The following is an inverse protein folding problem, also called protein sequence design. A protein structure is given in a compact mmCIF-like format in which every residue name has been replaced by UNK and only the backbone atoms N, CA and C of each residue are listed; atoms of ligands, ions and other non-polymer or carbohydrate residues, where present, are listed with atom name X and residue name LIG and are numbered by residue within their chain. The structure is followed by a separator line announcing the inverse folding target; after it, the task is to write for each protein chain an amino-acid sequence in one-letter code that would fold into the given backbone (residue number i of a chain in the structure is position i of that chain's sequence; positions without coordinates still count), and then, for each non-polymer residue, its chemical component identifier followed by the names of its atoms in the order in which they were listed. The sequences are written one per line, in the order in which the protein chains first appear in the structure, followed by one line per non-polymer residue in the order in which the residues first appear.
data_IF_081729272954
#
_entry.id   IF_081729272954
#
_cell.length_a   1.000
_cell.length_b   1.000
_cell.length_c   1.000
_cell.angle_alpha   90.00
_cell.angle_beta   90.00
_cell.angle_gamma   90.00
#
_symmetry.space_group_name_H-M   'P 1'
#
loop_
_entity.id
_entity.type
_entity.pdbx_description
1 polymer ?
#
# COMPACT_ATOMS: atom_id res chain seq x y z
N UNK A 1 0.84 5.88 -11.56
CA UNK A 1 0.38 5.42 -13.15
C UNK A 1 -0.16 7.47 -13.41
N UNK A 2 -0.81 8.20 -12.29
CA UNK A 2 -0.99 9.70 -13.22
C UNK A 2 0.45 10.30 -13.82
N UNK A 3 1.49 9.63 -13.49
CA UNK A 3 2.14 10.25 -13.76
C UNK A 3 2.88 9.38 -15.24
N UNK A 4 3.14 8.36 -15.37
CA UNK A 4 3.19 7.47 -16.54
C UNK A 4 2.42 6.04 -16.30
N UNK A 5 2.04 5.82 -17.44
CA UNK A 5 1.24 6.37 -18.75
C UNK A 5 0.62 7.68 -18.81
N UNK A 6 -0.09 8.23 -17.52
CA UNK A 6 -1.42 8.88 -17.18
C UNK A 6 -2.89 8.18 -17.42
N UNK A 7 -3.31 8.90 -16.18
CA UNK A 7 -4.78 8.46 -16.28
C UNK A 7 -5.79 8.44 -17.41
N UNK A 8 -5.59 8.94 -18.31
CA UNK A 8 -6.20 9.30 -19.08
C UNK A 8 -6.31 8.79 -20.12
N UNK A 9 -5.28 7.67 -20.16
CA UNK A 9 -4.42 6.98 -21.18
C UNK A 9 -5.29 5.56 -20.85
N UNK A 10 -5.02 5.48 -19.33
CA UNK A 10 -5.64 4.23 -18.62
C UNK A 10 -7.46 3.90 -19.04
N UNK A 11 -8.32 5.16 -18.65
CA UNK A 11 -9.30 5.48 -19.05
C UNK A 11 -9.72 4.95 -20.56
N UNK A 12 -8.99 5.74 -21.14
CA UNK A 12 -9.57 5.53 -22.90
C UNK A 12 -9.28 4.07 -23.14
N UNK A 13 -8.33 3.09 -22.17
CA UNK A 13 -8.09 1.50 -22.37
C UNK A 13 -9.49 0.96 -21.60
N UNK A 14 -10.23 1.75 -20.98
CA UNK A 14 -10.88 0.95 -20.53
C UNK A 14 -10.74 0.81 -18.90
N UNK A 15 -9.84 0.78 -18.37
CA UNK A 15 -9.55 0.58 -16.75
C UNK A 15 -8.52 -0.01 -16.67
N UNK A 16 -8.11 -0.06 -15.00
CA UNK A 16 -6.94 -0.72 -14.83
C UNK A 16 -7.01 -2.55 -15.18
N UNK A 17 -8.18 -2.67 -14.61
CA UNK A 17 -8.63 -4.32 -15.16
C UNK A 17 -8.29 -5.08 -16.44
N UNK A 18 -8.88 -3.88 -17.23
CA UNK A 18 -8.64 -4.22 -18.92
C UNK A 18 -7.41 -3.72 -18.86
N UNK A 19 -6.58 -3.10 -18.85
CA UNK A 19 -5.38 -2.05 -18.98
C UNK A 19 -4.16 -3.64 -18.55
N UNK A 20 -3.95 -3.90 -17.16
CA UNK A 20 -3.67 -5.47 -17.06
C UNK A 20 -4.25 -6.84 -16.91
N UNK A 21 -5.17 -6.66 -17.60
CA UNK A 21 -6.00 -8.13 -17.77
C UNK A 21 -5.83 -8.74 -16.35
N UNK A 22 -6.88 -8.12 -15.83
CA UNK A 22 -7.21 -8.24 -13.94
C UNK A 22 -8.60 -8.63 -13.26
N UNK A 23 -9.10 -9.42 -13.33
CA UNK A 23 -10.46 -9.76 -12.96
C UNK A 23 -11.24 -9.51 -11.47
N UNK A 24 -10.05 -9.48 -10.84
CA UNK A 24 -10.61 -9.40 -9.23
C UNK A 24 -10.19 -8.25 -8.45
N UNK A 25 -10.62 -7.61 -7.52
CA UNK A 25 -10.43 -6.39 -6.94
C UNK A 25 -9.21 -5.68 -7.16
N UNK A 26 -9.23 -4.33 -7.36
CA UNK A 26 -7.96 -3.85 -7.11
C UNK A 26 -8.17 -2.54 -6.57
N UNK A 27 -7.33 -2.18 -5.54
CA UNK A 27 -6.68 -1.14 -4.31
C UNK A 27 -6.17 0.28 -5.56
N UNK A 28 -6.33 1.34 -5.50
CA UNK A 28 -5.23 2.22 -5.67
C UNK A 28 -5.15 3.17 -4.84
N UNK A 29 -4.02 3.39 -4.42
CA UNK A 29 -3.72 4.52 -3.43
C UNK A 29 -3.48 5.89 -4.07
N UNK A 30 -3.79 6.78 -3.16
CA UNK A 30 -3.73 8.15 -3.39
C UNK A 30 -2.92 9.07 -3.88
N UNK A 31 -1.84 8.83 -3.58
CA UNK A 31 -0.64 9.44 -3.99
C UNK A 31 -0.01 10.02 -2.97
N UNK A 32 -0.72 10.05 -1.75
CA UNK A 32 -0.27 10.90 -0.75
C UNK A 32 0.93 10.49 -0.27
N UNK A 33 1.35 9.08 0.04
CA UNK A 33 2.79 8.61 0.84
C UNK A 33 3.96 9.03 -0.20
N UNK A 34 3.35 9.18 -1.73
CA UNK A 34 4.77 9.35 -2.70
C UNK A 34 4.91 10.35 -2.80
N UNK A 35 4.10 11.67 -2.41
CA UNK A 35 3.88 13.19 -2.66
C UNK A 35 5.17 13.29 -0.76
N UNK A 36 4.73 12.44 0.11
CA UNK A 36 5.24 12.23 1.32
C UNK A 36 6.80 12.33 1.10
N UNK A 37 7.27 10.83 0.30
CA UNK A 37 8.76 10.97 0.00
C UNK A 37 9.27 11.76 -0.66
N UNK A 38 8.79 13.20 -1.26
CA UNK A 38 9.73 13.90 -1.87
C UNK A 38 9.83 15.40 -1.04
N UNK A 39 10.18 15.18 0.04
CA UNK A 39 10.10 15.90 1.22
C UNK A 39 10.61 17.19 1.06
N UNK A 40 11.88 17.43 0.23
CA UNK A 40 12.50 18.62 -0.48
C UNK A 40 11.21 19.46 -1.64
N UNK A 41 10.75 19.18 -2.31
CA UNK A 41 10.12 19.46 -3.44
C UNK A 41 8.75 19.62 -3.79
N UNK A 42 7.97 19.46 -1.92
CA UNK A 42 6.87 19.50 -1.60
C UNK A 42 6.15 20.97 -1.20
N UNK A 43 5.06 21.18 -1.15
CA UNK A 43 4.65 22.56 -0.52
C UNK A 43 3.19 21.55 -0.24
N UNK A 44 2.29 21.89 1.10
CA UNK A 44 1.03 21.42 1.43
C UNK A 44 0.61 22.52 1.67
N UNK A 45 -0.83 22.64 1.70
CA UNK A 45 -1.60 23.74 2.03
C UNK A 45 -3.20 23.43 2.12
N UNK A 46 -4.19 23.92 2.48
CA UNK A 46 -5.25 23.17 2.78
C UNK A 46 -5.78 22.69 1.31
N UNK A 47 -5.76 23.68 0.22
CA UNK A 47 -6.47 23.04 -0.94
C UNK A 47 -5.97 22.10 -1.20
N UNK A 48 -4.29 21.33 -1.27
CA UNK A 48 -4.16 20.07 -1.40
C UNK A 48 -2.12 20.25 -1.47
N UNK A 49 -1.58 19.75 -1.97
CA UNK A 49 0.20 19.68 -2.22
C UNK A 49 0.73 19.71 -3.90
N UNK A 50 1.53 20.91 -3.99
CA UNK A 50 2.22 21.19 -4.83
C UNK A 50 3.75 20.54 -4.99
N UNK A 51 3.93 19.83 -5.57
CA UNK A 51 5.07 18.83 -5.77
C UNK A 51 5.62 19.07 -6.87
N UNK A 52 7.19 18.62 -7.80
CA UNK A 52 8.17 18.67 -8.99
C UNK A 52 8.00 16.94 -9.32
N UNK A 53 7.70 16.46 -10.39
CA UNK A 53 7.58 15.33 -10.90
C UNK A 53 8.99 14.91 -10.86
N UNK A 54 9.22 13.53 -10.36
CA UNK A 54 10.39 13.00 -10.40
C UNK A 54 11.15 12.40 -11.62
N UNK A 55 10.33 12.37 -12.80
CA UNK A 55 10.10 12.12 -14.07
C UNK A 55 10.67 12.98 -14.83
N UNK A 56 10.01 14.20 -14.46
CA UNK A 56 10.15 15.16 -15.87
C UNK A 56 10.37 16.43 -15.62
N UNK A 57 10.53 16.44 -14.13
CA UNK A 57 10.33 17.79 -13.75
C UNK A 57 9.26 18.83 -13.25
N UNK A 58 8.51 18.32 -13.96
CA UNK A 58 7.28 19.31 -14.14
C UNK A 58 6.24 19.16 -12.76
N UNK A 59 5.83 20.88 -12.44
CA UNK A 59 4.65 21.45 -11.24
C UNK A 59 3.59 20.21 -11.68
N UNK A 60 3.10 19.34 -10.29
CA UNK A 60 2.12 18.92 -10.36
C UNK A 60 1.09 19.75 -9.25
N UNK A 61 0.02 19.74 -9.17
CA UNK A 61 -1.03 19.81 -7.93
C UNK A 61 -1.74 18.77 -7.84
N UNK A 62 -2.01 17.93 -6.41
CA UNK A 62 -2.70 17.11 -6.39
C UNK A 62 -3.85 17.59 -5.10
N UNK A 63 -4.85 17.58 -4.99
CA UNK A 63 -5.60 17.35 -3.90
C UNK A 63 -6.57 16.71 -3.88
N UNK A 64 -8.06 16.65 -3.01
CA UNK A 64 -8.52 15.58 -2.74
C UNK A 64 -9.71 15.37 -4.35
N UNK A 65 -9.68 16.17 -4.32
CA UNK A 65 -10.83 16.50 -6.38
C UNK A 65 -9.48 15.65 -7.10
N UNK A 66 -8.85 15.85 -7.21
CA UNK A 66 -7.73 15.64 -7.84
C UNK A 66 -7.50 14.18 -8.36
N UNK A 67 -7.24 13.56 -6.93
CA UNK A 67 -6.56 12.51 -6.57
C UNK A 67 -8.05 11.48 -6.81
N UNK A 68 -9.19 11.60 -6.54
CA UNK A 68 -10.27 11.22 -6.69
C UNK A 68 -10.70 11.09 -8.05
N UNK A 69 -10.40 12.35 -9.60
CA UNK A 69 -11.17 11.92 -10.62
C UNK A 69 -9.77 11.09 -11.36
N UNK A 70 -8.05 11.05 -10.64
CA UNK A 70 -7.36 10.54 -11.28
C UNK A 70 -7.84 8.53 -10.64
N UNK A 71 -7.82 8.17 -9.81
CA UNK A 71 -8.69 7.06 -9.34
C UNK A 71 -9.79 6.45 -9.96
N UNK A 72 -10.91 7.38 -10.11
CA UNK A 72 -12.05 7.14 -11.11
C UNK A 72 -11.56 6.84 -12.62
N UNK A 73 -10.85 7.26 -12.91
CA UNK A 73 -10.24 7.31 -14.50
C UNK A 73 -9.30 5.98 -14.45
N UNK A 74 -8.75 5.89 -13.35
CA UNK A 74 -7.86 3.88 -13.20
C UNK A 74 -9.33 3.60 -12.83
N UNK A 75 -10.15 3.48 -12.65
CA UNK A 75 -11.82 2.68 -12.57
C UNK A 75 -11.00 1.60 -11.36
N UNK A 76 -10.13 1.51 -10.47
CA UNK A 76 -10.23 0.81 -9.28
C UNK A 76 -11.67 0.31 -8.95
N UNK A 77 -11.38 -1.14 -7.99
CA UNK A 77 -12.30 -1.11 -6.96
C UNK A 77 -12.76 -0.11 -5.95
N UNK A 78 -11.28 -0.30 -5.32
CA UNK A 78 -11.08 0.74 -4.11
C UNK A 78 -10.24 1.63 -4.41
N UNK A 79 -10.49 2.79 -4.07
CA UNK A 79 -9.90 4.28 -3.78
C UNK A 79 -9.64 4.11 -2.35
N UNK A 80 -8.15 5.12 -2.26
CA UNK A 80 -8.16 5.52 -0.84
C UNK A 80 -8.36 6.77 -1.11
N UNK A 81 -8.64 7.95 0.53
CA UNK A 81 -8.82 8.44 0.22
C UNK A 81 -7.28 9.93 0.45
N UNK A 82 -7.40 10.85 -0.36
CA UNK A 82 -6.31 11.59 -0.58
C UNK A 82 -5.86 12.63 0.99
N UNK A 83 -4.81 12.17 1.69
CA UNK A 83 -3.94 12.65 2.82
C UNK A 83 -2.28 12.85 3.17
N UNK A 84 -2.50 13.22 4.81
CA UNK A 84 -1.01 13.73 4.53
C UNK A 84 -0.37 12.96 5.79
N UNK A 85 0.24 11.93 5.54
CA UNK A 85 1.33 10.72 5.92
C UNK A 85 2.48 11.56 6.44
N UNK A 86 2.62 11.75 7.68
CA UNK A 86 3.86 11.94 8.65
C UNK A 86 4.55 11.38 8.90
N UNK A 87 5.81 11.32 8.59
CA UNK A 87 7.13 10.85 9.40
C UNK A 87 7.16 10.69 10.85
N UNK A 88 7.93 10.23 11.15
CA UNK A 88 8.45 9.78 12.81
C UNK A 88 9.89 9.89 13.10
N UNK A 89 10.17 10.93 13.97
CA UNK A 89 8.85 11.61 14.74
C UNK A 89 8.68 12.62 14.13
N UNK A 90 7.83 13.60 14.51
CA UNK A 90 7.01 14.39 14.79
C UNK A 90 6.54 15.38 15.44
N UNK A 91 6.37 16.66 15.70
CA UNK A 91 6.07 17.52 17.09
C UNK A 91 4.78 17.08 17.14
N UNK A 92 4.08 17.31 18.45
CA UNK A 92 2.62 16.99 18.45
C UNK A 92 1.48 17.69 17.99
N UNK A 93 2.01 19.42 18.06
CA UNK A 93 0.89 20.25 17.25
C UNK A 93 0.62 20.06 15.79
N UNK A 94 2.11 19.76 15.03
CA UNK A 94 1.59 19.30 14.03
C UNK A 94 0.82 18.20 13.71
N UNK A 95 1.07 17.46 13.84
CA UNK A 95 0.62 16.20 13.58
C UNK A 95 -0.80 16.39 14.43
N UNK A 96 -1.52 16.55 14.99
CA UNK A 96 -2.84 17.81 14.98
C UNK A 96 -3.67 18.29 14.41
N UNK A 97 -2.64 19.37 13.39
CA UNK A 97 -3.02 20.17 12.74
C UNK A 97 -3.27 19.31 11.09
N UNK A 98 -2.26 18.34 10.67
CA UNK A 98 -2.30 17.55 9.48
C UNK A 98 -3.61 16.35 9.91
N UNK A 99 -3.74 15.80 10.97
CA UNK A 99 -5.00 14.95 10.92
C UNK A 99 -5.99 15.66 11.01
N UNK A 100 -6.40 17.17 11.50
CA UNK A 100 -7.86 17.83 10.92
C UNK A 100 -7.27 17.85 9.67
N UNK A 101 -6.48 18.37 8.86
CA UNK A 101 -6.72 18.54 7.18
C UNK A 101 -6.64 17.32 6.75
N UNK A 102 -6.03 15.92 7.20
CA UNK A 102 -6.61 14.73 6.40
C UNK A 102 -8.12 14.42 7.14
N UNK A 103 -8.96 15.14 7.91
CA UNK A 103 -9.89 14.66 7.65
C UNK A 103 -10.75 15.86 6.82
N UNK A 104 -10.32 16.94 7.13
CA UNK A 104 -11.50 17.76 5.97
C UNK A 104 -11.06 17.34 4.17
N UNK A 105 -9.60 17.15 4.18
CA UNK A 105 -9.66 16.24 2.63
C UNK A 105 -10.22 15.21 2.40
N UNK A 106 -10.87 14.20 3.68
CA UNK A 106 -11.71 13.01 3.56
C UNK A 106 -12.98 13.11 3.00
N UNK A 107 -13.77 14.27 4.07
CA UNK A 107 -14.87 14.78 3.78
C UNK A 107 -14.97 15.27 2.13
N UNK A 108 -13.83 16.08 1.43
CA UNK A 108 -13.89 15.93 0.35
C UNK A 108 -13.93 15.36 -1.04
N UNK A 109 -12.76 14.27 -0.66
CA UNK A 109 -13.01 13.04 -1.24
C UNK A 109 -13.97 11.99 -1.42
N UNK A 110 -14.88 12.27 -0.08
CA UNK A 110 -16.29 11.37 -0.25
C UNK A 110 -17.53 12.32 -1.56
N UNK A 111 -17.43 13.86 -0.95
CA UNK A 111 -18.12 14.58 -1.73
C UNK A 111 -17.54 14.05 -3.31
N UNK A 112 -16.60 14.18 -3.78
CA UNK A 112 -15.99 14.42 -5.47
C UNK A 112 -16.07 12.81 -5.87
N UNK A 113 -16.11 11.75 -5.14
CA UNK A 113 -15.83 10.40 -5.48
C UNK A 113 -17.36 9.79 -5.86
N UNK A 114 -18.50 10.49 -4.85
CA UNK A 114 -19.46 10.44 -5.21
C UNK A 114 -20.64 11.45 -6.41
N UNK A 115 -19.92 12.58 -6.83
CA UNK A 115 -19.98 12.74 -7.74
C UNK A 115 -19.60 12.43 -8.88
N UNK A 116 -18.33 11.77 -9.02
CA UNK A 116 -18.01 11.06 -10.33
C UNK A 116 -18.56 9.53 -10.51
N UNK A 117 -19.02 8.88 -9.35
CA UNK A 117 -20.00 7.48 -9.23
C UNK A 117 -21.20 7.98 -9.90
N UNK A 118 -21.81 9.49 -9.86
CA UNK A 118 -22.90 9.31 -10.92
C UNK A 118 -22.92 9.62 -12.28
N UNK A 119 -21.65 9.95 -12.64
CA UNK A 119 -21.55 10.74 -13.98
C UNK A 119 -21.77 9.48 -15.30
N UNK A 120 -22.55 9.56 -15.88
CA UNK A 120 -22.58 8.48 -17.48
C UNK A 120 -21.37 8.24 -18.26
N UNK A 121 -19.68 8.69 -18.24
CA UNK A 121 -18.56 8.05 -18.46
C UNK A 121 -17.55 7.75 -17.66
N UNK A 122 -18.70 7.46 -16.51
CA UNK A 122 -17.26 6.92 -15.41
C UNK A 122 -17.73 5.32 -15.75
N UNK A 123 -16.14 4.81 -15.62
CA UNK A 123 -16.45 3.51 -15.78
C UNK A 123 -16.69 2.47 -15.09
N UNK A 124 -15.97 2.85 -13.18
CA UNK A 124 -16.58 1.99 -12.28
C UNK A 124 -17.43 2.88 -11.82
N UNK A 125 -19.02 2.56 -11.72
CA UNK A 125 -20.31 3.46 -10.51
C UNK A 125 -19.97 3.26 -9.36
N UNK A 126 -19.41 2.25 -9.20
CA UNK A 126 -19.58 1.52 -7.60
C UNK A 126 -18.16 1.28 -6.85
N UNK A 127 -16.97 2.35 -7.41
CA UNK A 127 -16.12 2.62 -6.35
C UNK A 127 -15.97 3.19 -5.50
N UNK A 128 -15.24 1.94 -4.27
CA UNK A 128 -15.25 2.25 -2.73
C UNK A 128 -14.75 3.05 -2.24
N UNK A 129 -14.88 3.95 -1.11
CA UNK A 129 -13.88 4.96 -0.57
C UNK A 129 -13.25 4.52 0.47
N UNK A 130 -12.03 4.04 1.06
CA UNK A 130 -11.33 3.84 2.24
C UNK A 130 -11.19 5.43 3.03
N UNK A 131 -11.14 5.61 3.97
CA UNK A 131 -10.81 6.71 4.64
C UNK A 131 -9.63 6.02 5.40
N UNK A 132 -8.49 6.81 5.93
CA UNK A 132 -7.01 6.82 6.24
C UNK A 132 -7.14 7.38 7.57
N UNK A 133 -6.90 6.21 9.16
CA UNK A 133 -6.58 6.97 10.35
C UNK A 133 -5.42 7.47 10.18
N UNK A 134 -4.80 8.74 10.62
CA UNK A 134 -3.38 9.14 10.85
C UNK A 134 -3.14 9.70 12.47
N UNK A 135 -2.08 10.12 12.75
CA UNK A 135 -1.92 10.76 13.99
C UNK A 135 -0.38 10.37 14.69
N UNK A 136 0.16 9.64 13.72
CA UNK A 136 2.02 8.87 13.86
C UNK A 136 1.57 8.10 15.00
N UNK A 137 2.80 8.15 16.18
CA UNK A 137 1.98 7.32 17.26
C UNK A 137 1.57 8.33 18.78
N UNK A 138 0.70 9.17 18.37
CA UNK A 138 -0.09 9.77 19.75
C UNK A 138 -1.11 8.89 19.59
N UNK A 139 -1.35 8.30 20.45
CA UNK A 139 -2.92 7.08 20.57
C UNK A 139 -3.98 8.07 21.19
N UNK A 140 -3.77 9.35 21.44
CA UNK A 140 -4.79 9.88 22.10
C UNK A 140 -5.73 10.59 20.33
N UNK A 141 -4.46 11.24 19.88
CA UNK A 141 -4.95 11.50 18.80
C UNK A 141 -5.43 10.89 17.35
N UNK A 142 -4.90 9.42 17.74
CA UNK A 142 -5.48 8.49 16.68
C UNK A 142 -6.45 7.69 16.82
N UNK A 143 -6.99 7.87 18.45
CA UNK A 143 -8.37 7.51 18.24
C UNK A 143 -9.61 8.48 18.16
N UNK A 144 -8.90 9.69 18.47
CA UNK A 144 -10.31 11.25 18.02
C UNK A 144 -10.26 10.83 16.76
N UNK A 145 -9.62 10.50 15.73
CA UNK A 145 -9.45 10.39 14.26
C UNK A 145 -9.92 9.10 13.91
N UNK A 146 -9.67 8.29 14.59
CA UNK A 146 -10.68 6.69 14.13
C UNK A 146 -12.05 6.99 14.58
N UNK A 147 -12.50 7.81 15.71
CA UNK A 147 -13.73 7.77 15.95
C UNK A 147 -15.06 8.71 14.63
N UNK A 148 -13.71 9.94 14.57
CA UNK A 148 -13.87 10.95 13.38
C UNK A 148 -14.42 10.49 12.11
N UNK A 149 -13.06 9.76 11.32
CA UNK A 149 -13.83 9.08 10.27
C UNK A 149 -14.88 7.82 10.44
N UNK A 150 -14.92 7.10 11.02
CA UNK A 150 -15.65 5.66 11.54
C UNK A 150 -17.11 6.84 11.35
N UNK A 151 -17.57 8.11 11.90
CA UNK A 151 -18.65 8.99 11.42
C UNK A 151 -19.11 8.97 10.05
N UNK A 152 -18.30 8.92 9.57
CA UNK A 152 -18.30 9.33 7.73
C UNK A 152 -19.07 8.01 7.19
N UNK A 153 -18.96 7.25 7.95
CA UNK A 153 -20.00 5.83 6.82
C UNK A 153 -19.04 5.61 5.93
N UNK A 154 -17.65 5.15 5.53
CA UNK A 154 -17.00 4.94 4.04
C UNK A 154 -17.36 3.20 4.13
N UNK A 155 -17.02 2.90 2.84
CA UNK A 155 -16.88 1.56 2.50
C UNK A 155 -15.73 0.79 3.68
N UNK A 156 -14.70 1.56 3.96
CA UNK A 156 -13.68 0.72 4.52
C UNK A 156 -12.92 1.81 5.42
N UNK A 157 -11.84 1.10 6.09
CA UNK A 157 -10.85 1.96 6.89
C UNK A 157 -9.48 1.56 6.87
N UNK A 158 -8.21 2.52 6.65
CA UNK A 158 -7.34 2.16 6.43
C UNK A 158 -6.45 2.86 7.95
N UNK A 159 -5.35 2.24 8.20
CA UNK A 159 -4.46 2.56 9.31
C UNK A 159 -3.18 2.85 8.26
N UNK A 160 -2.70 4.19 8.65
CA UNK A 160 -2.27 4.84 7.11
C UNK A 160 -0.71 5.28 8.36
N UNK A 161 0.64 6.11 7.89
CA UNK A 161 1.42 6.69 8.75
C UNK A 161 2.13 5.47 9.96
N UNK A 162 2.23 4.13 9.57
CA UNK A 162 2.66 3.49 10.82
C UNK A 162 4.06 2.70 9.66
N UNK A 163 5.00 2.08 9.98
CA UNK A 163 6.13 1.87 9.51
C UNK A 163 6.61 2.67 8.92
N UNK A 164 6.97 3.81 9.69
CA UNK A 164 7.51 5.01 8.60
C UNK A 164 8.72 5.44 9.64
N UNK A 165 9.25 4.65 10.74
CA UNK A 165 10.18 4.96 11.78
C UNK A 165 10.01 4.94 13.11
N UNK A 166 8.70 4.01 13.21
CA UNK A 166 8.53 3.71 14.86
C UNK A 166 9.41 2.46 14.85
N UNK A 167 9.21 1.65 16.00
CA UNK A 167 9.33 0.43 16.47
C UNK A 167 7.97 -0.26 16.66
N UNK A 168 8.23 -1.41 15.96
CA UNK A 168 7.40 -2.67 15.81
C UNK A 168 5.99 -2.88 17.19
N UNK A 169 6.59 -2.80 18.09
CA UNK A 169 6.07 -2.53 19.68
C UNK A 169 5.26 -1.12 19.78
N UNK A 170 5.66 -0.15 19.14
CA UNK A 170 4.60 0.84 19.11
C UNK A 170 4.02 0.63 18.27
N UNK A 171 3.88 0.37 16.98
CA UNK A 171 3.02 -0.21 16.10
C UNK A 171 2.02 -1.09 16.64
N UNK A 172 2.50 -2.02 17.19
CA UNK A 172 1.32 -2.91 17.49
C UNK A 172 0.38 -2.57 18.64
N UNK A 173 1.14 -1.91 19.49
CA UNK A 173 0.23 -0.72 20.50
C UNK A 173 -1.02 -0.05 19.61
N UNK A 174 -0.39 0.87 18.93
CA UNK A 174 -1.04 1.68 18.48
C UNK A 174 -2.33 1.13 17.56
N UNK A 175 -2.04 -0.28 17.22
CA UNK A 175 -3.30 -1.05 16.36
C UNK A 175 -4.05 -1.71 17.22
N UNK A 176 -3.90 -1.64 18.58
CA UNK A 176 -4.66 -2.46 19.66
C UNK A 176 -5.54 -1.60 20.43
N UNK A 177 -5.21 0.26 20.53
CA UNK A 177 -5.63 0.99 20.66
C UNK A 177 -6.60 1.69 19.73
N UNK A 178 -6.27 1.64 18.47
CA UNK A 178 -7.38 1.93 17.33
C UNK A 178 -8.19 1.34 16.97
N UNK A 179 -7.66 -0.23 16.35
CA UNK A 179 -9.00 -0.86 15.89
C UNK A 179 -10.15 -1.41 16.15
N UNK A 180 -10.19 -0.84 18.11
CA UNK A 180 -11.68 -0.98 18.62
C UNK A 180 -12.72 0.27 18.04
N UNK A 181 -12.08 1.33 18.04
CA UNK A 181 -12.74 2.25 17.43
C UNK A 181 -12.96 2.50 15.53
N UNK A 182 -12.76 1.45 14.77
CA UNK A 182 -12.98 1.74 13.39
C UNK A 182 -14.27 0.18 13.27
N UNK A 183 -15.53 0.79 12.98
CA UNK A 183 -16.24 -0.23 12.14
C UNK A 183 -16.05 -1.38 12.29
N UNK A 184 -16.76 -2.33 12.83
CA UNK A 184 -16.44 -4.06 13.29
C UNK A 184 -16.73 -4.77 11.82
N UNK A 185 -17.92 -4.11 10.95
CA UNK A 185 -18.56 -4.65 9.76
C UNK A 185 -17.72 -4.00 8.56
N UNK A 186 -17.04 -3.08 8.86
CA UNK A 186 -16.49 -2.75 7.63
C UNK A 186 -14.77 -3.46 7.43
N UNK A 187 -13.86 -3.58 6.61
CA UNK A 187 -12.55 -3.82 6.47
C UNK A 187 -11.76 -3.09 6.92
N UNK A 188 -11.10 -3.30 7.77
CA UNK A 188 -9.74 -2.32 8.28
C UNK A 188 -7.98 -2.92 7.25
N UNK A 189 -7.63 -1.91 7.11
CA UNK A 189 -6.24 -2.58 6.17
C UNK A 189 -5.21 -1.53 6.85
N UNK A 190 -4.46 -2.53 6.86
CA UNK A 190 -2.79 -1.87 7.65
C UNK A 190 -1.80 -1.31 6.37
N UNK A 191 -2.14 -0.12 6.04
CA UNK A 191 -1.34 0.20 5.30
C UNK A 191 0.43 -0.04 4.98
N UNK A 192 1.40 -0.35 3.70
CA UNK A 192 2.77 -0.27 3.89
C UNK A 192 3.41 -1.42 4.40
N UNK A 193 2.62 -2.50 5.91
CA UNK A 193 3.35 -2.96 6.70
C UNK A 193 2.44 -4.78 6.11
N UNK A 194 3.73 -5.53 6.00
CA UNK A 194 4.99 -5.64 7.01
C UNK A 194 5.58 -7.47 6.28
N UNK A 195 6.54 -7.79 7.27
CA UNK A 195 7.01 -9.00 7.70
C UNK A 195 6.06 -10.21 8.07
N UNK A 196 5.93 -11.07 7.90
CA UNK A 196 5.17 -12.36 8.63
C UNK A 196 5.07 -11.92 9.90
N UNK A 197 6.00 -11.74 10.48
CA UNK A 197 5.27 -11.60 11.72
C UNK A 197 4.56 -9.90 12.08
N UNK A 198 4.90 -9.21 11.65
CA UNK A 198 4.02 -7.75 11.66
C UNK A 198 2.81 -8.68 11.16
N UNK A 199 2.14 -9.45 10.18
CA UNK A 199 1.19 -9.46 9.54
C UNK A 199 0.07 -9.86 10.68
N UNK A 200 0.95 -11.29 11.06
CA UNK A 200 0.07 -11.70 11.96
C UNK A 200 -0.22 -11.21 13.33
N UNK A 201 0.63 -10.67 13.51
CA UNK A 201 0.33 -9.99 15.06
C UNK A 201 -0.55 -8.36 14.71
N UNK A 202 -0.50 -8.03 13.33
CA UNK A 202 -2.21 -6.63 12.85
C UNK A 202 -3.34 -8.24 13.10
N UNK A 203 -2.89 -9.31 12.12
CA UNK A 203 -4.67 -10.19 12.29
C UNK A 203 -4.68 -9.92 13.45
N UNK A 204 -4.02 -10.43 14.54
CA UNK A 204 -4.31 -10.70 15.90
C UNK A 204 -5.00 -9.50 16.66
N UNK A 205 -5.27 -8.30 16.23
CA UNK A 205 -5.82 -7.26 16.26
C UNK A 205 -6.46 -6.60 15.87
N UNK A 206 -7.33 -7.44 14.87
CA UNK A 206 -8.20 -7.37 13.82
C UNK A 206 -7.84 -6.64 12.63
N UNK A 207 -7.02 -6.10 11.89
CA UNK A 207 -6.70 -5.69 10.66
C UNK A 207 -6.78 -7.12 9.97
N UNK A 208 -7.41 -6.86 8.79
CA UNK A 208 -8.52 -7.73 7.71
C UNK A 208 -7.00 -7.64 6.38
N UNK A 209 -6.39 -6.80 5.81
CA UNK A 209 -5.69 -7.16 4.61
C UNK A 209 -4.65 -5.57 4.63
N UNK A 210 -3.78 -6.39 3.87
CA UNK A 210 -1.86 -5.33 3.90
C UNK A 210 -1.52 -5.24 2.19
N UNK A 211 -0.94 -4.38 2.31
CA UNK A 211 0.34 -4.00 1.10
C UNK A 211 1.31 -3.88 1.73
N UNK A 212 2.44 -4.59 0.94
CA UNK A 212 4.20 -4.62 1.61
C UNK A 212 4.87 -4.60 -0.01
N UNK A 213 5.66 -3.90 0.32
CA UNK A 213 6.83 -4.01 -0.69
C UNK A 213 7.67 -4.92 -1.05
N UNK A 214 8.02 -6.04 1.04
CA UNK A 214 8.76 -6.06 1.13
C UNK A 214 9.27 -8.07 0.44
N UNK A 215 7.91 -8.33 0.07
CA UNK A 215 7.74 -9.48 -0.75
C UNK A 215 9.02 -9.35 -1.79
N UNK A 216 8.63 -8.47 -2.99
CA UNK A 216 9.18 -8.18 -4.17
C UNK A 216 10.50 -7.08 -4.21
N UNK A 217 10.22 -6.58 -2.64
CA UNK A 217 11.93 -6.11 -3.12
C UNK A 217 12.83 -6.98 -2.65
N UNK A 218 12.95 -8.04 -1.50
CA UNK A 218 13.85 -9.15 -0.84
C UNK A 218 13.72 -10.33 -2.30
N UNK A 219 13.02 -10.96 -2.86
CA UNK A 219 12.87 -11.41 -3.82
C UNK A 219 13.82 -10.45 -5.00
N UNK A 220 13.79 -9.09 -5.45
CA UNK A 220 14.60 -8.83 -6.55
C UNK A 220 16.32 -8.84 -5.54
N UNK A 221 16.63 -9.21 -4.43
CA UNK A 221 17.71 -9.39 -4.04
C UNK A 221 18.20 -10.37 -3.30
N UNK A 222 17.34 -11.39 -3.76
CA UNK A 222 17.83 -12.88 -3.63
C UNK A 222 17.56 -13.28 -2.09
N UNK A 223 16.47 -12.59 -1.26
CA UNK A 223 16.30 -12.87 -0.36
C UNK A 223 14.49 -13.43 -0.64
N UNK A 224 14.60 -14.59 0.10
CA UNK A 224 13.45 -15.66 -0.02
C UNK A 224 12.46 -16.02 1.33
N UNK A 225 11.08 -15.80 1.49
CA UNK A 225 11.01 -16.72 2.87
C UNK A 225 9.93 -17.76 2.38
N UNK A 226 10.52 -18.65 3.93
CA UNK A 226 9.80 -19.92 4.31
C UNK A 226 9.73 -20.04 5.31
N UNK A 227 8.82 -21.78 5.51
CA UNK A 227 8.63 -21.81 7.06
C UNK A 227 9.74 -21.70 8.02
N UNK A 228 10.70 -21.88 7.30
CA UNK A 228 12.07 -22.14 8.32
C UNK A 228 12.75 -20.46 8.54
N UNK A 229 12.15 -19.71 7.91
CA UNK A 229 12.60 -18.09 8.10
C UNK A 229 13.05 -17.65 6.67
N UNK A 230 13.40 -16.34 6.90
CA UNK A 230 14.20 -16.06 5.74
C UNK A 230 15.21 -16.58 5.37
N UNK A 231 15.60 -16.73 3.91
CA UNK A 231 17.21 -17.26 2.95
C UNK A 231 17.66 -16.20 2.44
N UNK A 232 18.85 -16.04 2.01
CA UNK A 232 19.67 -15.61 1.04
C UNK A 232 19.87 -16.45 -0.25
N UNK A 233 19.57 -16.79 -1.43
CA UNK A 233 20.05 -17.53 -1.88
C UNK A 233 21.12 -16.99 -2.84
N UNK A 234 21.79 -16.28 -2.17
CA UNK A 234 23.39 -16.01 -3.24
C UNK A 234 24.42 -16.21 -2.29
N UNK A 235 24.33 -17.15 -1.03
CA UNK A 235 25.15 -17.78 -0.31
C UNK A 235 26.14 -18.80 -0.78
N UNK A 236 26.88 -19.10 -0.47
CA UNK A 236 27.89 -19.94 -1.26
C UNK A 236 27.21 -21.85 -1.47
N UNK A 237 26.58 -21.87 0.20
CA UNK A 237 25.93 -23.15 0.34
C UNK A 237 24.64 -24.06 -0.41
N UNK A 238 24.09 -22.65 -0.97
CA UNK A 238 23.54 -23.13 -2.26
C UNK A 238 24.17 -23.09 -3.67
N UNK A 239 24.95 -23.55 -3.88
CA UNK A 239 25.97 -23.36 -5.32
C UNK A 239 25.56 -24.91 -5.84
N UNK A 240 25.58 -25.98 -5.34
CA UNK A 240 25.80 -27.10 -5.32
C UNK A 240 23.95 -28.14 -4.95
N UNK A 241 22.80 -27.01 -4.66
CA UNK A 241 22.14 -26.81 -3.93
C UNK A 241 20.65 -27.47 -5.00
N UNK A 242 20.37 -28.81 -5.48
CA UNK A 242 19.24 -29.00 -6.17
C UNK A 242 17.89 -29.15 -5.33
N UNK A 243 17.76 -28.79 -4.28
CA UNK A 243 16.17 -28.68 -3.84
C UNK A 243 15.77 -27.30 -4.14
N UNK A 244 14.58 -27.51 -4.16
CA UNK A 244 13.83 -26.02 -4.72
C UNK A 244 13.88 -25.19 -3.39
N UNK A 245 13.35 -23.84 -3.49
CA UNK A 245 13.39 -22.72 -2.36
C UNK A 245 12.71 -23.30 -1.26
N UNK A 246 11.69 -24.04 -1.39
CA UNK A 246 10.85 -25.02 -0.22
C UNK A 246 10.08 -25.88 -0.73
N UNK A 247 10.59 -26.92 -0.16
CA UNK A 247 9.42 -28.46 -0.47
C UNK A 247 8.20 -28.70 -0.56
N UNK A 248 7.44 -27.72 0.73
CA UNK A 248 5.96 -27.52 0.76
C UNK A 248 5.73 -26.58 -0.05
N UNK A 249 6.33 -25.94 -1.03
CA UNK A 249 5.89 -24.67 -1.38
C UNK A 249 5.26 -25.47 -3.30
N UNK A 250 3.86 -24.82 -3.49
CA UNK A 250 3.54 -25.07 -4.71
C UNK A 250 3.76 -24.42 -5.82
N UNK A 251 4.52 -23.29 -5.84
CA UNK A 251 4.61 -21.87 -6.54
C UNK A 251 5.73 -22.57 -7.51
N UNK A 252 5.27 -21.77 -8.46
CA UNK A 252 5.73 -22.15 -10.06
C UNK A 252 7.37 -21.94 -9.91
N UNK A 253 7.99 -21.56 -8.99
CA UNK A 253 9.68 -21.56 -9.04
C UNK A 253 10.04 -22.65 -8.08
N UNK A 254 9.04 -23.05 -7.21
CA UNK A 254 9.95 -24.57 -6.33
C UNK A 254 9.83 -25.65 -7.07
N UNK A 255 8.66 -25.40 -8.16
CA UNK A 255 7.85 -26.66 -8.28
C UNK A 255 9.00 -26.95 -10.28
N UNK A 256 9.87 -26.46 -10.45
CA UNK A 256 10.49 -26.15 -11.81
C UNK A 256 11.93 -26.01 -11.39
N UNK A 257 12.38 -25.15 -10.73
CA UNK A 257 13.76 -24.92 -10.17
C UNK A 257 14.64 -25.30 -8.97
N UNK A 258 15.80 -25.02 -9.41
CA UNK A 258 16.51 -25.62 -7.61
C UNK A 258 17.05 -24.43 -6.86
N UNK A 259 17.22 -24.25 -6.27
CA UNK A 259 18.48 -22.94 -5.07
C UNK A 259 19.80 -23.16 -6.06
N UNK A 260 20.24 -24.24 -6.40
CA UNK A 260 21.49 -23.54 -7.49
C UNK A 260 21.44 -23.31 -8.79
N UNK A 261 20.23 -23.59 -9.30
CA UNK A 261 19.85 -22.83 -10.74
C UNK A 261 19.48 -21.07 -10.35
N UNK A 262 18.37 -20.83 -9.42
CA UNK A 262 17.83 -19.52 -8.94
C UNK A 262 19.42 -18.58 -8.76
N UNK A 263 20.18 -19.12 -8.10
CA UNK A 263 22.03 -18.52 -7.73
C UNK A 263 22.27 -18.03 -9.14
N UNK A 264 22.45 -19.22 -9.85
CA UNK A 264 23.17 -18.90 -10.67
C UNK A 264 22.85 -17.96 -11.61
N UNK A 265 21.71 -17.87 -11.97
CA UNK A 265 20.58 -16.71 -12.85
C UNK A 265 20.96 -15.68 -12.30
N UNK A 266 21.17 -15.38 -10.65
CA UNK A 266 21.36 -14.57 -9.97
C UNK A 266 23.07 -13.83 -10.00
N UNK A 267 23.85 -14.88 -10.39
CA UNK A 267 25.14 -14.49 -10.58
C UNK A 267 25.35 -14.00 -12.08
N UNK A 268 24.54 -14.96 -12.92
CA UNK A 268 24.90 -14.46 -14.29
C UNK A 268 23.88 -13.14 -14.52
N UNK A 269 23.27 -12.21 -13.80
CA UNK A 269 22.76 -11.03 -13.82
C UNK A 269 20.76 -11.09 -14.69
N UNK A 270 20.67 -12.58 -14.86
CA UNK A 270 19.58 -12.64 -15.44
C UNK A 270 18.59 -12.25 -14.57
N UNK A 271 16.85 -11.45 -15.23
CA UNK A 271 16.26 -11.16 -14.77
C UNK A 271 15.30 -12.36 -13.87
N UNK A 272 15.02 -13.17 -14.95
CA UNK A 272 14.56 -14.37 -14.52
C UNK A 272 14.66 -14.74 -13.28
N UNK A 273 16.03 -14.68 -12.38
CA UNK A 273 16.33 -14.98 -11.28
C UNK A 273 15.06 -14.73 -10.06
N UNK A 274 15.29 -12.79 -10.28
CA UNK A 274 14.15 -12.07 -9.65
C UNK A 274 13.16 -12.46 -9.98
N UNK A 275 12.55 -12.27 -10.74
CA UNK A 275 11.25 -12.67 -11.36
C UNK A 275 10.82 -13.93 -10.18
N UNK A 276 11.45 -15.20 -10.24
CA UNK A 276 11.06 -16.96 -10.18
C UNK A 276 10.99 -16.57 -8.10
N UNK A 277 12.03 -15.35 -7.83
CA UNK A 277 12.16 -15.07 -6.17
C UNK A 277 11.15 -14.16 -5.91
N UNK A 278 10.43 -13.68 -6.47
CA UNK A 278 9.06 -12.32 -6.27
C UNK A 278 8.40 -13.72 -6.40
N UNK A 279 7.76 -14.47 -7.60
CA UNK A 279 6.90 -15.22 -7.70
C UNK A 279 6.42 -16.23 -6.42
N UNK A 280 7.92 -16.87 -5.87
CA UNK A 280 7.92 -17.77 -4.40
C UNK A 280 7.10 -16.56 -3.50
N UNK A 281 8.30 -15.36 -3.40
CA UNK A 281 8.14 -14.76 -1.58
C UNK A 281 6.08 -14.05 -1.94
N UNK A 282 5.50 -13.70 -3.17
CA UNK A 282 4.10 -13.81 -3.28
C UNK A 282 3.18 -14.38 -2.71
N UNK A 283 3.51 -16.17 -3.02
CA UNK A 283 3.01 -17.45 -3.11
C UNK A 283 2.91 -17.37 -1.66
N UNK A 284 4.18 -17.47 -0.87
CA UNK A 284 4.51 -17.62 0.19
C UNK A 284 3.55 -16.53 1.23
N UNK A 285 3.34 -15.41 0.82
CA UNK A 285 2.26 -14.38 1.84
C UNK A 285 0.98 -14.84 1.56
N UNK A 286 0.81 -14.94 0.32
CA UNK A 286 -0.53 -15.06 -0.24
C UNK A 286 -1.23 -16.74 0.71
N UNK A 287 -0.57 -17.25 0.81
CA UNK A 287 -0.54 -19.03 1.37
C UNK A 287 -0.72 -18.37 2.46
N UNK A 288 -0.35 -17.62 3.56
CA UNK A 288 0.06 -17.16 4.66
C UNK A 288 -1.16 -16.46 5.47
N UNK A 289 -1.71 -16.04 4.07
CA UNK A 289 -2.96 -14.87 4.79
C UNK A 289 -4.10 -16.15 4.36
#
# INVERSE_FOLDING_TARGET
LHVRPGDEIVKKLGGLHKFIVWEKPILTDSGGFQVFSLTSLRKIKEEGVYFSSHVDGRKIFMGPEQSMQIQSNLASTIAMAFDECIGIPAEREYVQNSVDRTTRWLERCKKALYALNQKEDTINKQQMLFGINQGAVYEDIRIEHAKRISDMDLDGYAIGGLAVGETHAEMYHILEEVVPYLPQNKPTYLMGVGTPENILEAVERGVDFFDCVLPSRNGRHAHVYTNAGKINLLNAKYELDDAPIAHDCGCPACQRYSRAYIRHLFKAKEMLAMRLCVLHNLYFFNTMM
#
